data_IF_016962169437
#
_entry.id   IF_016962169437
#
_cell.length_a   1.000
_cell.length_b   1.000
_cell.length_c   1.000
_cell.angle_alpha   90.00
_cell.angle_beta   90.00
_cell.angle_gamma   90.00
#
_symmetry.space_group_name_H-M   'P 1'
#
loop_
_entity.id
_entity.type
_entity.pdbx_description
1 polymer ?
#
# COMPACT_ATOMS: atom_id res chain seq x y z
N UNK A 1 18.80 -12.43 9.39
CA UNK A 1 17.65 -11.03 9.21
C UNK A 1 18.64 -9.99 8.55
N UNK A 2 19.00 -9.54 7.76
CA UNK A 2 19.35 -8.34 7.36
C UNK A 2 18.51 -7.09 6.98
N UNK A 3 19.16 -6.14 6.73
CA UNK A 3 18.75 -4.72 7.00
C UNK A 3 18.49 -4.63 5.20
N UNK A 4 17.03 -3.50 4.81
CA UNK A 4 17.03 -3.31 3.80
C UNK A 4 18.53 -2.85 2.80
N UNK A 5 18.83 -3.18 1.94
CA UNK A 5 20.13 -2.27 0.85
C UNK A 5 19.25 -1.20 0.41
N UNK A 6 20.11 -0.07 -0.35
CA UNK A 6 19.61 1.06 -0.54
C UNK A 6 18.60 1.27 -1.46
N UNK A 7 19.32 -0.07 -2.86
CA UNK A 7 18.01 -0.21 -3.91
C UNK A 7 16.53 -0.94 -3.53
N UNK A 8 16.24 -1.99 -2.07
CA UNK A 8 15.67 -2.57 -1.42
C UNK A 8 14.11 -1.12 -0.86
N UNK A 9 15.34 -0.48 -0.51
CA UNK A 9 14.26 0.02 0.44
C UNK A 9 14.12 2.11 -0.12
N UNK A 10 14.61 1.59 -1.84
CA UNK A 10 13.92 2.94 -2.56
C UNK A 10 12.79 2.17 -3.57
N UNK A 11 13.05 0.86 -3.79
CA UNK A 11 11.83 0.31 -4.23
C UNK A 11 10.78 0.08 -3.57
N UNK A 12 10.87 -0.30 -2.71
CA UNK A 12 9.89 -0.16 -1.42
C UNK A 12 9.28 0.77 -1.15
N UNK A 13 9.83 2.09 -1.10
CA UNK A 13 9.52 3.99 -1.28
C UNK A 13 8.71 3.90 -2.60
N UNK A 14 9.11 3.27 -3.46
CA UNK A 14 8.55 3.98 -5.25
C UNK A 14 7.11 3.24 -4.94
N UNK A 15 7.35 1.84 -4.39
CA UNK A 15 5.32 0.47 -4.24
C UNK A 15 4.74 1.64 -3.43
N UNK A 16 5.14 2.68 -2.14
CA UNK A 16 3.90 3.32 -1.44
C UNK A 16 4.08 4.90 -2.46
N UNK A 17 4.76 4.97 -3.43
CA UNK A 17 4.74 6.30 -3.89
C UNK A 17 3.22 5.89 -4.97
N UNK A 18 3.50 4.68 -5.73
CA UNK A 18 2.73 4.24 -7.01
C UNK A 18 1.65 4.00 -6.15
N UNK A 19 1.04 2.87 -4.82
CA UNK A 19 0.01 2.83 -4.32
C UNK A 19 -0.92 3.68 -4.05
N UNK A 20 -0.36 4.90 -3.33
CA UNK A 20 -0.60 6.12 -3.02
C UNK A 20 -1.22 6.96 -4.55
N UNK A 21 -0.51 7.08 -5.77
CA UNK A 21 -0.79 7.21 -6.75
C UNK A 21 -2.31 6.54 -7.43
N UNK A 22 -2.32 5.11 -7.06
CA UNK A 22 -3.58 4.23 -7.60
C UNK A 22 -4.61 4.80 -6.59
N UNK A 23 -4.62 4.93 -5.10
CA UNK A 23 -5.42 5.45 -4.61
C UNK A 23 -5.99 7.27 -4.84
N UNK A 24 -4.92 7.83 -5.19
CA UNK A 24 -5.30 9.33 -5.91
C UNK A 24 -6.34 9.23 -7.60
N UNK A 25 -5.73 8.18 -8.16
CA UNK A 25 -6.21 8.11 -9.61
C UNK A 25 -8.14 6.96 -9.50
N UNK A 26 -8.13 6.41 -8.74
CA UNK A 26 -9.43 5.65 -8.01
C UNK A 26 -10.46 6.76 -7.45
N UNK A 27 -10.16 7.69 -6.35
CA UNK A 27 -10.61 8.71 -5.96
C UNK A 27 -11.04 10.19 -6.62
N UNK A 28 -10.11 10.03 -8.08
CA UNK A 28 -10.49 10.71 -9.09
C UNK A 28 -11.85 10.45 -10.12
N UNK A 29 -11.59 9.21 -10.55
CA UNK A 29 -12.81 8.63 -11.04
C UNK A 29 -13.93 7.96 -10.77
N UNK A 30 -13.97 8.07 -9.14
CA UNK A 30 -15.15 8.28 -8.65
C UNK A 30 -15.42 9.43 -7.61
N UNK A 31 -15.34 10.55 -8.06
CA UNK A 31 -15.42 11.52 -7.35
C UNK A 31 -17.12 12.41 -6.92
N UNK A 32 -17.44 12.33 -8.63
CA UNK A 32 -19.09 12.60 -7.66
C UNK A 32 -19.97 11.26 -6.92
N UNK A 33 -19.35 9.67 -6.97
CA UNK A 33 -19.63 8.93 -6.18
C UNK A 33 -19.07 8.29 -4.84
N UNK A 34 -18.31 9.48 -4.27
CA UNK A 34 -17.58 9.16 -3.08
C UNK A 34 -18.72 10.49 -2.13
N UNK A 35 -19.02 10.05 -1.02
CA UNK A 35 -19.38 11.22 0.15
C UNK A 35 -17.84 11.69 0.60
N UNK A 36 -18.52 13.48 1.35
CA UNK A 36 -17.32 13.65 1.73
C UNK A 36 -16.69 12.85 2.81
N UNK A 37 -17.21 12.20 3.56
CA UNK A 37 -16.31 11.40 5.08
C UNK A 37 -15.47 10.38 3.98
N UNK A 38 -16.10 9.41 3.15
CA UNK A 38 -15.36 8.95 2.35
C UNK A 38 -13.90 9.48 1.43
N UNK A 39 -14.39 10.35 1.00
CA UNK A 39 -13.09 11.18 0.38
C UNK A 39 -11.91 11.50 0.90
N UNK A 40 -12.64 12.16 1.87
CA UNK A 40 -11.83 12.46 3.13
C UNK A 40 -10.70 11.21 3.63
N UNK A 41 -10.95 9.91 3.95
CA UNK A 41 -10.09 8.83 4.30
C UNK A 41 -9.74 8.44 2.61
N UNK A 42 -10.03 8.79 1.80
CA UNK A 42 -9.22 8.11 0.70
C UNK A 42 -8.06 9.05 0.53
N UNK A 43 -8.13 10.21 0.83
CA UNK A 43 -7.20 11.63 0.88
C UNK A 43 -6.45 11.39 1.98
N UNK A 44 -6.67 11.06 3.19
CA UNK A 44 -6.14 10.98 4.15
C UNK A 44 -4.95 10.02 4.07
N UNK A 45 -5.43 8.41 3.70
CA UNK A 45 -4.94 7.50 3.39
C UNK A 45 -3.74 8.05 2.50
N UNK A 46 -3.95 8.57 0.82
CA UNK A 46 -3.09 8.94 -0.05
C UNK A 46 -1.81 9.86 0.56
N UNK A 47 -2.42 10.54 2.13
CA UNK A 47 -1.14 11.19 2.09
C UNK A 47 -0.19 10.47 2.90
N UNK A 48 -0.73 9.11 3.63
CA UNK A 48 0.28 8.66 4.81
C UNK A 48 0.57 7.97 4.45
N UNK A 49 0.28 7.05 2.63
CA UNK A 49 1.33 5.93 2.00
C UNK A 49 2.40 6.80 1.42
N UNK A 50 2.30 8.10 1.15
CA UNK A 50 3.27 9.08 0.92
C UNK A 50 4.41 9.30 1.80
N UNK A 51 4.01 9.28 2.67
CA UNK A 51 4.91 9.46 4.20
C UNK A 51 5.63 8.70 4.44
N UNK A 52 4.86 7.36 4.08
CA UNK A 52 5.42 5.88 4.55
C UNK A 52 6.50 5.86 3.61
N UNK A 53 6.47 5.94 2.34
CA UNK A 53 7.41 6.26 1.59
C UNK A 53 8.53 6.63 1.68
N UNK A 54 8.46 7.61 2.37
CA UNK A 54 9.53 8.94 2.89
C UNK A 54 9.74 8.03 3.84
N UNK A 55 9.53 7.69 4.94
CA UNK A 55 9.92 7.06 6.45
C UNK A 55 10.70 5.69 5.99
N UNK A 56 10.23 5.05 4.48
CA UNK A 56 11.02 3.75 4.82
C UNK A 56 12.33 4.12 3.68
N UNK A 57 12.57 5.56 3.49
CA UNK A 57 14.16 5.80 2.90
C UNK A 57 14.45 6.44 4.11
N UNK A 58 14.14 7.33 5.02
CA UNK A 58 14.67 7.74 5.95
C UNK A 58 15.23 6.90 6.98
N UNK A 59 14.87 5.56 7.09
CA UNK A 59 14.86 4.46 7.81
C UNK A 59 15.39 3.40 7.60
N UNK A 60 15.87 3.18 6.49
CA UNK A 60 16.25 2.16 5.20
C UNK A 60 17.15 1.47 6.24
N UNK A 61 18.48 2.19 6.62
CA UNK A 61 19.84 1.41 7.19
C UNK A 61 18.98 0.58 8.49
N UNK A 62 17.67 0.98 9.07
CA UNK A 62 17.49 0.10 10.23
C UNK A 62 16.26 -0.66 10.36
N UNK A 63 15.60 -0.95 8.66
CA UNK A 63 14.67 -1.57 8.39
C UNK A 63 14.63 -3.07 8.13
N UNK A 64 14.53 -3.78 8.79
CA UNK A 64 14.39 -5.46 8.91
C UNK A 64 13.21 -5.79 8.19
N UNK A 65 13.47 -6.97 6.80
CA UNK A 65 12.58 -7.42 6.31
C UNK A 65 12.76 -9.31 6.60
N UNK A 66 11.78 -9.96 7.70
CA UNK A 66 11.48 -11.56 7.39
C UNK A 66 12.02 -12.21 6.03
N UNK A 67 12.44 -12.38 5.24
CA UNK A 67 12.51 -13.16 3.83
C UNK A 67 12.11 -12.06 2.91
N UNK A 68 13.45 -10.98 2.87
CA UNK A 68 13.32 -9.43 2.33
C UNK A 68 13.17 -9.90 0.48
N UNK A 69 13.27 -10.48 0.21
CA UNK A 69 13.38 -10.87 -1.45
C UNK A 69 12.16 -11.36 -1.73
N UNK A 70 11.59 -12.19 -0.66
CA UNK A 70 10.22 -12.71 -1.29
C UNK A 70 9.15 -11.48 -0.82
N UNK A 71 9.35 -10.98 0.31
CA UNK A 71 8.12 -9.81 1.01
C UNK A 71 8.33 -8.84 -0.19
N UNK A 72 9.34 -8.45 -0.20
CA UNK A 72 10.00 -7.17 -1.80
C UNK A 72 8.93 -8.01 -3.02
N UNK A 73 8.84 -9.25 -3.35
CA UNK A 73 8.71 -9.53 -4.85
C UNK A 73 6.90 -9.79 -5.21
N UNK A 74 6.74 -9.91 -3.49
CA UNK A 74 5.46 -9.88 -3.07
C UNK A 74 4.31 -8.49 -3.54
N UNK A 75 4.83 -7.66 -2.66
CA UNK A 75 4.70 -5.88 -2.70
C UNK A 75 4.84 -5.58 -4.22
N UNK A 76 6.25 -5.80 -5.08
CA UNK A 76 5.91 -5.33 -6.08
C UNK A 76 4.85 -5.79 -6.94
N UNK A 77 4.44 -7.33 -7.04
CA UNK A 77 3.45 -7.61 -8.08
C UNK A 77 2.38 -7.01 -7.26
N UNK A 78 1.99 -7.13 -6.29
CA UNK A 78 0.36 -6.57 -5.48
C UNK A 78 0.35 -5.24 -6.19
N UNK A 79 1.59 -4.35 -6.12
CA UNK A 79 1.38 -2.67 -6.16
C UNK A 79 1.39 -2.88 -8.11
N UNK A 80 1.64 -3.33 -8.97
CA UNK A 80 1.42 -2.90 -9.87
C UNK A 80 -0.10 -3.44 -10.30
N UNK A 81 -0.23 -5.22 -10.07
CA UNK A 81 -1.85 -5.38 -10.26
C UNK A 81 -2.99 -3.87 -9.17
N UNK A 82 -2.21 -3.42 -8.43
CA UNK A 82 -3.66 -2.49 -8.01
C UNK A 82 -3.47 -1.04 -8.86
N UNK A 83 -2.16 -0.83 -9.22
CA UNK A 83 -2.09 0.38 -9.90
C UNK A 83 -2.69 -0.07 -11.39
N UNK A 84 -2.64 -0.84 -12.07
CA UNK A 84 -3.03 -1.05 -13.43
C UNK A 84 -4.67 -0.86 -13.61
N UNK A 85 -5.47 -1.62 -12.36
CA UNK A 85 -6.43 -1.73 -12.65
C UNK A 85 -7.63 -1.09 -11.06
N UNK A 86 -7.02 -0.86 -10.27
CA UNK A 86 -8.11 0.28 -9.38
C UNK A 86 -8.93 1.20 -10.13
N UNK A 87 -8.10 2.13 -10.85
CA UNK A 87 -8.94 3.28 -11.54
C UNK A 87 -10.35 2.72 -12.24
N UNK A 88 -10.56 1.81 -12.62
CA UNK A 88 -11.90 0.61 -13.00
C UNK A 88 -12.74 0.33 -11.97
N UNK A 89 -12.27 0.34 -10.94
CA UNK A 89 -13.36 -0.17 -9.66
C UNK A 89 -14.46 0.46 -9.57
N UNK A 90 -15.28 -0.02 -9.44
CA UNK A 90 -16.59 0.71 -9.40
C UNK A 90 -17.29 0.89 -7.46
N UNK A 91 -16.83 -0.26 -7.15
CA UNK A 91 -16.77 -0.87 -5.67
C UNK A 91 -16.47 0.31 -4.81
N UNK A 92 -17.13 1.66 -4.12
CA UNK A 92 -16.29 2.45 -3.08
C UNK A 92 -15.95 1.58 -2.20
N UNK A 93 -16.77 1.19 -1.48
CA UNK A 93 -16.66 -0.46 -0.34
C UNK A 93 -15.05 -0.86 -0.73
N UNK A 94 -14.90 -1.50 -1.57
CA UNK A 94 -13.66 -1.83 -2.06
C UNK A 94 -12.51 -1.66 -2.17
N UNK A 95 -12.68 -0.17 -2.68
CA UNK A 95 -11.67 1.10 -2.99
C UNK A 95 -11.19 1.08 -1.30
N UNK A 96 -12.06 1.52 -0.78
CA UNK A 96 -11.70 1.89 0.91
C UNK A 96 -10.87 0.83 1.86
N UNK A 97 -12.03 -0.36 1.40
CA UNK A 97 -10.71 -1.99 2.40
C UNK A 97 -9.59 -1.94 1.72
N UNK A 98 -9.10 -1.70 0.27
CA UNK A 98 -8.09 -1.81 -0.34
C UNK A 98 -6.99 -0.67 0.37
N UNK A 99 -7.31 0.23 0.34
CA UNK A 99 -6.54 2.01 0.58
C UNK A 99 -6.45 1.38 2.29
N UNK A 100 -7.08 0.64 2.78
CA UNK A 100 -7.20 0.48 4.56
C UNK A 100 -5.96 -0.49 4.80
N UNK A 101 -6.56 -1.49 3.80
CA UNK A 101 -5.39 -2.55 3.73
C UNK A 101 -3.55 -2.20 3.48
N UNK A 102 -3.76 -1.38 2.71
CA UNK A 102 -3.09 -0.93 1.96
C UNK A 102 -1.80 0.22 3.32
N UNK A 103 -2.62 0.45 3.90
CA UNK A 103 -2.39 1.71 5.31
C UNK A 103 -1.47 0.42 6.21
N UNK A 104 -2.01 -0.79 6.42
CA UNK A 104 -2.33 -1.47 7.69
C UNK A 104 -0.63 -2.15 7.22
N UNK A 105 -0.40 -2.44 5.77
CA UNK A 105 0.83 -2.85 5.60
C UNK A 105 2.24 -1.72 5.74
N UNK A 106 1.61 -0.27 5.12
CA UNK A 106 2.75 0.60 5.54
C UNK A 106 3.10 1.10 7.23
N UNK A 107 2.09 1.15 8.41
CA UNK A 107 2.04 0.84 9.53
C UNK A 107 3.33 -0.51 10.06
N UNK A 108 2.95 -1.65 9.40
CA UNK A 108 3.88 -2.75 10.13
C UNK A 108 5.01 -3.01 9.46
N UNK A 109 5.63 -2.23 8.59
CA UNK A 109 6.86 -1.54 7.69
C UNK A 109 7.15 -0.82 8.93
N UNK A 110 6.55 0.09 8.86
CA UNK A 110 7.07 1.86 9.55
C UNK A 110 7.71 0.94 11.14
N UNK A 111 6.88 0.18 11.84
CA UNK A 111 7.30 -0.14 13.35
C UNK A 111 7.82 -1.65 12.78
N UNK A 112 8.58 -1.69 11.70
CA UNK A 112 9.25 -3.38 11.61
C UNK A 112 9.44 -4.47 12.33
N UNK A 113 7.45 -4.41 12.34
CA UNK A 113 6.61 -5.43 12.54
C UNK A 113 7.08 -6.92 11.78
N UNK A 114 7.80 -7.90 11.69
CA UNK A 114 8.24 -8.34 10.74
C UNK A 114 7.35 -9.57 10.50
N UNK A 115 6.53 -9.83 11.32
CA UNK A 115 5.61 -10.78 11.07
C UNK A 115 4.56 -9.81 10.85
N UNK A 116 3.64 -9.10 11.44
CA UNK A 116 2.76 -7.73 10.67
C UNK A 116 2.78 -7.59 9.35
N UNK A 117 4.55 -7.89 8.58
CA UNK A 117 4.53 -7.00 7.09
C UNK A 117 3.61 -8.37 6.19
N UNK A 118 4.30 -9.45 6.74
CA UNK A 118 3.63 -10.72 6.31
C UNK A 118 2.19 -11.09 5.81
N UNK A 119 1.81 -10.53 7.29
CA UNK A 119 0.07 -10.77 7.73
C UNK A 119 -0.88 -9.56 6.90
N UNK A 120 0.00 -8.38 6.52
CA UNK A 120 -0.37 -7.41 6.27
C UNK A 120 -0.60 -7.60 4.51
N UNK A 121 0.70 -7.94 3.85
CA UNK A 121 0.70 -8.24 2.88
C UNK A 121 -0.12 -9.53 2.36
N UNK A 122 -0.37 -10.12 2.92
CA UNK A 122 -1.76 -11.24 2.57
C UNK A 122 -3.08 -10.83 2.93
N UNK A 123 -3.15 -9.87 3.52
CA UNK A 123 -4.35 -9.24 3.32
C UNK A 123 -4.19 -7.81 2.63
N UNK A 124 -3.35 -7.86 2.11
CA UNK A 124 -4.02 -6.42 0.63
C UNK A 124 -4.28 -7.40 -0.33
N UNK A 125 -3.38 -8.18 -0.55
CA UNK A 125 -4.04 -9.80 -1.59
C UNK A 125 -4.79 -9.72 -1.37
N UNK A 126 -5.60 -10.92 -0.35
CA UNK A 126 -6.99 -11.03 -0.21
C UNK A 126 -7.91 -10.21 -0.54
N UNK A 127 -7.81 -8.88 0.26
CA UNK A 127 -8.94 -7.88 -0.55
C UNK A 127 -9.10 -7.59 -1.39
N UNK A 128 -7.63 -7.70 -2.03
CA UNK A 128 -7.75 -7.21 -3.55
C UNK A 128 -8.60 -8.27 -4.68
N UNK A 129 -8.11 -9.31 -4.45
CA UNK A 129 -9.08 -10.39 -4.85
C UNK A 129 -10.40 -10.78 -4.45
N UNK A 130 -10.36 -10.23 -3.57
CA UNK A 130 -11.65 -10.61 -3.00
C UNK A 130 -13.14 -10.13 -3.93
N UNK A 131 -14.00 -10.77 -4.18
CA UNK A 131 -15.05 -10.61 -5.48
C UNK A 131 -15.63 -9.39 -4.76
N UNK A 132 -16.18 -8.46 -5.93
CA UNK A 132 -17.30 -7.27 -5.33
C UNK A 132 -18.71 -7.51 -5.03
N UNK A 133 -18.93 -8.34 -3.64
CA UNK A 133 -20.19 -8.24 -3.07
C UNK A 133 -21.10 -7.22 -2.94
#
# INVERSE_FOLDING_TARGET
>A
MANLTSDQATQLSDNFYSLAMAIGDFRYENWDKLSFEENKELSETQNMLLQTGEDILAFSTTLIMDETIDSLAKINSITGEIQDSIKKLNSIQKGLNVAAAILLLGVAIVNRDTKGIGDSIKGVYETWQAPIL
#
